data_IF_214878584615
#
_entry.id   IF_214878584615
#
_cell.length_a   1.000
_cell.length_b   1.000
_cell.length_c   1.000
_cell.angle_alpha   90.00
_cell.angle_beta   90.00
_cell.angle_gamma   90.00
#
_symmetry.space_group_name_H-M   'P 1'
#
loop_
_entity.id
_entity.type
_entity.pdbx_description
1 polymer ?
#
# COMPACT_ATOMS: atom_id res chain seq x y z
N UNK A 1 -2.43 19.03 4.36
CA UNK A 1 -2.30 17.56 4.30
C UNK A 1 -0.68 17.67 3.93
N UNK A 2 0.36 18.79 4.46
CA UNK A 2 1.43 18.63 4.56
C UNK A 2 2.08 17.90 5.05
N UNK A 3 1.36 17.90 6.57
CA UNK A 3 2.01 17.70 7.80
C UNK A 3 1.77 15.92 7.65
N UNK A 4 0.94 15.68 6.99
CA UNK A 4 0.37 13.56 7.51
C UNK A 4 1.59 13.36 6.23
N UNK A 5 1.21 14.34 5.23
CA UNK A 5 2.78 13.81 4.21
C UNK A 5 3.78 13.70 4.74
N UNK A 6 4.45 14.65 5.53
CA UNK A 6 5.73 15.01 5.50
C UNK A 6 5.69 13.70 6.97
N UNK A 7 5.03 13.87 7.44
CA UNK A 7 4.68 12.41 8.80
C UNK A 7 4.87 10.93 8.26
N UNK A 8 4.13 10.99 6.99
CA UNK A 8 4.26 9.43 6.29
C UNK A 8 5.53 8.68 5.79
N UNK A 9 6.15 10.47 5.10
CA UNK A 9 7.55 10.42 4.24
C UNK A 9 8.64 10.41 5.33
N UNK A 10 8.58 10.59 6.33
CA UNK A 10 9.52 10.38 7.50
C UNK A 10 9.28 9.31 8.07
N UNK A 11 8.05 8.79 7.90
CA UNK A 11 8.18 7.22 8.38
C UNK A 11 9.17 6.26 8.04
N UNK A 12 8.89 6.19 6.37
CA UNK A 12 9.00 5.84 5.43
C UNK A 12 10.48 5.75 5.15
N UNK A 13 11.08 7.09 5.35
CA UNK A 13 12.64 7.18 4.96
C UNK A 13 13.09 6.60 5.85
N UNK A 14 12.66 6.56 7.57
CA UNK A 14 13.29 5.70 8.63
C UNK A 14 12.96 4.36 8.45
N UNK A 15 12.04 3.78 8.15
CA UNK A 15 12.26 2.51 7.62
C UNK A 15 13.46 1.83 6.75
N UNK A 16 13.42 3.00 5.43
CA UNK A 16 14.37 3.10 4.77
C UNK A 16 16.02 2.70 5.21
N UNK A 17 16.13 3.85 6.15
CA UNK A 17 17.48 3.46 6.51
C UNK A 17 17.89 2.25 7.84
N UNK A 18 16.90 1.72 8.00
CA UNK A 18 17.09 0.43 9.21
C UNK A 18 17.07 -0.78 7.94
N UNK A 19 16.15 -0.57 7.11
CA UNK A 19 16.04 -2.06 6.51
C UNK A 19 17.09 -1.89 5.19
N UNK A 20 18.13 -0.45 4.70
CA UNK A 20 19.03 -0.70 4.80
C UNK A 20 18.32 -0.77 2.36
N UNK A 21 16.92 -1.07 2.92
CA UNK A 21 16.40 -0.51 1.12
C UNK A 21 16.23 0.91 1.12
N UNK A 22 16.12 1.04 0.01
CA UNK A 22 15.67 2.69 -0.72
C UNK A 22 14.41 3.00 -0.50
N UNK A 23 13.70 4.16 -0.31
CA UNK A 23 12.89 4.65 -0.38
C UNK A 23 11.91 4.30 -1.49
N UNK A 24 12.04 3.72 -2.50
CA UNK A 24 11.11 3.72 -3.44
C UNK A 24 10.93 2.16 -3.31
N UNK A 25 11.86 1.23 -2.80
CA UNK A 25 11.51 -0.26 -2.58
C UNK A 25 10.56 -0.11 -1.45
N UNK A 26 10.52 0.69 0.01
CA UNK A 26 10.13 0.62 1.00
C UNK A 26 8.58 1.24 0.44
N UNK A 27 8.30 2.65 -0.53
CA UNK A 27 6.99 2.67 -0.60
C UNK A 27 6.53 1.99 -1.37
N UNK A 28 6.84 0.82 -2.21
CA UNK A 28 6.13 -0.33 -3.19
C UNK A 28 6.11 -1.37 -2.02
N UNK A 29 6.41 -1.78 -1.23
CA UNK A 29 6.47 -2.87 -0.17
C UNK A 29 5.25 -2.19 0.39
N UNK A 30 5.28 -0.95 0.91
CA UNK A 30 4.10 -0.46 2.13
C UNK A 30 2.77 -0.33 1.14
N UNK A 31 2.57 0.34 0.32
CA UNK A 31 1.36 0.49 -0.62
C UNK A 31 1.25 -0.63 -1.23
N UNK A 32 1.76 -1.96 -2.14
CA UNK A 32 1.07 -2.90 -3.06
C UNK A 32 1.45 -4.00 -2.08
N UNK A 33 2.11 -3.98 -1.13
CA UNK A 33 2.57 -5.42 -0.07
C UNK A 33 1.95 -5.95 1.26
N UNK A 34 2.23 -4.67 1.83
CA UNK A 34 1.72 -4.85 3.34
C UNK A 34 0.42 -4.02 3.44
N UNK A 35 -0.22 -3.07 3.09
CA UNK A 35 -1.51 -2.12 3.17
C UNK A 35 -2.73 -3.52 2.27
N UNK A 36 -2.35 -4.06 0.98
CA UNK A 36 -2.76 -5.19 0.37
C UNK A 36 -3.23 -6.36 1.00
N UNK A 37 -2.54 -6.57 1.76
CA UNK A 37 -2.43 -7.72 2.49
C UNK A 37 -3.20 -7.74 3.83
N UNK A 38 -3.18 -6.55 4.50
CA UNK A 38 -3.46 -6.15 5.34
C UNK A 38 -5.40 -6.56 5.05
N UNK A 39 -5.90 -6.01 3.74
CA UNK A 39 -7.05 -6.08 3.28
C UNK A 39 -7.46 -7.42 2.70
N UNK A 40 -6.93 -8.19 2.33
CA UNK A 40 -6.67 -9.68 2.29
C UNK A 40 -6.93 -10.35 3.15
N UNK A 41 -6.15 -10.24 4.16
CA UNK A 41 -6.40 -10.46 5.66
C UNK A 41 -7.94 -10.28 6.24
N UNK A 42 -8.43 -9.13 6.58
CA UNK A 42 -9.27 -8.60 6.66
C UNK A 42 -10.74 -9.47 6.33
N UNK A 43 -10.61 -9.46 4.45
CA UNK A 43 -11.73 -10.05 4.00
C UNK A 43 -11.88 -11.78 4.18
N UNK A 44 -10.12 -12.29 4.06
CA UNK A 44 -10.19 -13.53 4.81
C UNK A 44 -10.72 -14.13 5.88
N UNK A 45 -10.85 -12.93 7.04
CA UNK A 45 -11.80 -13.45 8.38
C UNK A 45 -13.47 -13.22 7.63
N UNK A 46 -13.80 -12.15 7.25
CA UNK A 46 -15.51 -12.28 6.57
C UNK A 46 -15.81 -13.28 5.85
N UNK A 47 -15.03 -14.09 4.96
CA UNK A 47 -15.20 -14.93 4.22
C UNK A 47 -14.80 -16.54 4.64
N UNK A 48 -14.35 -15.98 5.92
CA UNK A 48 -13.86 -18.03 6.83
C UNK A 48 -12.70 -18.72 6.19
N UNK A 49 -12.09 -18.30 4.69
CA UNK A 49 -11.68 -18.87 4.04
C UNK A 49 -10.04 -18.31 4.36
N UNK A 50 -9.14 -19.06 4.40
CA UNK A 50 -7.63 -19.24 5.45
C UNK A 50 -6.77 -18.89 3.69
N UNK A 51 -7.49 -19.75 2.40
CA UNK A 51 -6.88 -19.64 0.74
C UNK A 51 -6.39 -18.96 1.02
N UNK A 52 -7.40 -17.65 0.75
CA UNK A 52 -6.64 -15.87 0.29
C UNK A 52 -6.13 -15.34 1.04
N UNK A 53 -5.58 -15.89 2.11
CA UNK A 53 -4.23 -15.24 2.81
C UNK A 53 -2.97 -15.58 2.02
N UNK A 54 -3.22 -17.62 2.23
CA UNK A 54 -2.12 -18.43 1.41
C UNK A 54 -2.03 -17.83 0.10
N UNK A 55 -3.15 -17.59 -0.61
CA UNK A 55 -2.77 -17.39 -2.36
C UNK A 55 -2.18 -16.16 -2.25
N UNK A 56 -2.36 -15.20 -1.67
CA UNK A 56 -1.62 -13.68 -1.73
C UNK A 56 -0.26 -13.58 -1.37
N UNK A 57 -0.02 -14.69 -0.37
CA UNK A 57 1.82 -15.03 0.22
C UNK A 57 2.27 -15.40 -1.00
N UNK A 58 1.95 -16.58 -1.73
CA UNK A 58 1.99 -17.71 -3.14
C UNK A 58 2.19 -16.26 -3.96
N UNK A 59 1.41 -15.21 -4.17
CA UNK A 59 1.11 -14.55 -5.63
C UNK A 59 2.63 -13.58 -5.32
N UNK A 60 2.97 -13.19 -4.08
CA UNK A 60 4.05 -11.72 -3.67
C UNK A 60 4.81 -12.50 -4.14
N UNK A 61 4.87 -13.57 -2.92
CA UNK A 61 6.96 -14.52 -2.96
C UNK A 61 7.07 -14.88 -4.82
N UNK A 62 5.73 -15.28 -5.68
CA UNK A 62 6.10 -15.38 -7.00
C UNK A 62 6.44 -13.94 -7.50
N UNK A 63 5.67 -13.34 -7.48
CA UNK A 63 6.03 -11.86 -8.58
C UNK A 63 7.40 -11.65 -7.68
N UNK A 64 7.93 -11.26 -6.36
CA UNK A 64 9.25 -11.23 -5.92
C UNK A 64 10.54 -12.01 -6.37
N UNK A 65 9.78 -13.06 -7.39
CA UNK A 65 10.83 -14.17 -7.72
C UNK A 65 11.18 -13.80 -9.09
N UNK A 66 10.20 -13.50 -9.65
CA UNK A 66 10.30 -12.98 -10.92
C UNK A 66 11.24 -11.92 -11.45
N UNK A 67 11.51 -11.00 -10.37
CA UNK A 67 11.31 -9.81 -10.71
C UNK A 67 13.52 -9.92 -10.19
N UNK A 68 14.41 -9.61 -11.64
CA UNK A 68 15.56 -9.89 -11.11
C UNK A 68 16.65 -8.84 -10.72
N UNK A 69 15.59 -7.26 -10.71
CA UNK A 69 16.42 -6.61 -10.28
C UNK A 69 15.13 -5.81 -9.12
N UNK A 70 15.08 -5.67 -7.80
CA UNK A 70 13.71 -5.32 -7.03
C UNK A 70 13.85 -3.87 -7.28
N UNK A 71 15.29 -3.11 -7.06
CA UNK A 71 15.45 -1.49 -6.54
C UNK A 71 15.01 -0.88 -8.51
N UNK A 72 15.28 -1.36 -9.73
CA UNK A 72 14.48 -0.65 -10.89
C UNK A 72 13.40 -0.90 -11.23
N UNK A 73 12.70 -2.13 -10.65
CA UNK A 73 11.17 -2.21 -10.54
C UNK A 73 10.73 -1.62 -10.07
N UNK A 74 10.93 -1.19 -8.21
CA UNK A 74 10.40 -0.41 -7.25
C UNK A 74 10.73 0.82 -7.91
N UNK A 75 11.99 1.39 -8.64
CA UNK A 75 11.96 2.98 -8.98
C UNK A 75 10.82 3.46 -10.05
N UNK A 76 10.90 1.93 -11.12
CA UNK A 76 9.99 2.49 -11.89
C UNK A 76 8.67 2.63 -11.89
N UNK A 77 8.29 1.40 -11.05
CA UNK A 77 7.04 1.49 -10.55
C UNK A 77 6.43 2.89 -9.42
N UNK A 78 7.20 3.25 -8.66
CA UNK A 78 7.26 4.59 -7.99
C UNK A 78 6.75 5.62 -8.87
N UNK A 79 7.87 5.98 -9.98
CA UNK A 79 8.04 6.95 -10.63
C UNK A 79 6.03 7.08 -11.70
N UNK A 80 5.95 6.10 -11.82
CA UNK A 80 4.46 5.59 -12.60
C UNK A 80 3.51 6.19 -11.75
N UNK A 81 3.99 5.71 -10.38
CA UNK A 81 2.79 5.66 -9.06
C UNK A 81 2.41 7.86 -9.31
N UNK A 82 4.16 8.07 -8.95
CA UNK A 82 3.95 9.81 -8.88
C UNK A 82 3.32 10.42 -10.38
N UNK A 83 3.28 10.00 -11.14
CA UNK A 83 2.44 10.41 -12.39
C UNK A 83 1.15 9.63 -12.47
N UNK A 84 0.42 9.29 -12.00
CA UNK A 84 -1.09 8.82 -11.85
C UNK A 84 -1.04 9.57 -10.44
N UNK A 85 -0.77 10.21 -9.69
CA UNK A 85 -0.85 11.07 -8.45
C UNK A 85 -0.81 12.36 -9.13
N UNK A 86 0.29 12.78 -9.94
CA UNK A 86 -0.04 13.93 -10.23
C UNK A 86 -0.95 14.56 -11.62
N UNK A 87 -1.72 12.87 -12.08
CA UNK A 87 -2.98 13.34 -13.12
C UNK A 87 -3.44 13.64 -12.04
N UNK A 88 -3.84 13.82 -11.32
CA UNK A 88 -5.14 13.95 -9.69
C UNK A 88 -4.99 15.77 -9.86
N UNK A 89 -3.89 16.47 -10.57
CA UNK A 89 -3.62 17.94 -10.93
C UNK A 89 -5.28 18.47 -11.53
N UNK A 90 -5.02 17.72 -12.67
CA UNK A 90 -6.39 17.86 -13.46
C UNK A 90 -7.61 17.86 -12.42
N UNK A 91 -8.18 17.29 -11.59
CA UNK A 91 -9.44 17.79 -10.82
C UNK A 91 -8.59 18.59 -9.61
N UNK A 92 -7.65 19.50 -9.90
CA UNK A 92 -7.39 20.64 -8.87
C UNK A 92 -6.78 20.22 -7.63
N UNK A 93 -5.88 19.01 -7.31
CA UNK A 93 -5.16 17.78 -6.10
C UNK A 93 -4.13 18.06 -6.31
N UNK A 94 -3.10 18.63 -6.18
CA UNK A 94 -1.42 18.97 -6.03
C UNK A 94 -1.01 17.36 -5.29
N UNK A 95 -0.05 17.35 -5.86
CA UNK A 95 0.66 15.74 -5.72
C UNK A 95 0.67 15.29 -4.47
N UNK A 96 0.75 16.59 -3.23
CA UNK A 96 0.63 16.32 -1.67
C UNK A 96 -0.72 15.47 -0.86
N UNK A 97 -1.48 16.64 -1.95
CA UNK A 97 -2.81 16.24 -1.44
C UNK A 97 -3.42 15.02 -2.09
N UNK A 98 -3.10 14.53 -3.33
CA UNK A 98 -3.34 13.49 -3.92
C UNK A 98 -2.58 11.88 -3.16
N UNK A 99 -1.52 12.55 -2.75
CA UNK A 99 -0.21 11.38 -2.14
C UNK A 99 -1.45 10.95 -1.14
N UNK A 100 -1.95 12.12 0.00
CA UNK A 100 -2.61 11.90 1.81
C UNK A 100 -4.03 11.01 1.62
N UNK A 101 -4.90 11.31 0.15
CA UNK A 101 -5.94 11.09 0.03
C UNK A 101 -6.13 9.48 -0.41
N UNK A 102 -5.09 9.37 -1.70
CA UNK A 102 -5.11 8.01 -2.26
C UNK A 102 -4.29 7.11 -1.02
N UNK A 103 -3.37 7.49 -0.51
CA UNK A 103 -2.36 6.75 -0.14
C UNK A 103 -2.63 6.67 1.65
N UNK A 104 -3.42 7.11 1.99
CA UNK A 104 -3.91 7.23 3.86
C UNK A 104 -4.96 7.11 4.04
N UNK A 105 -5.94 8.18 3.40
CA UNK A 105 -7.28 8.26 3.80
C UNK A 105 -8.41 7.26 3.30
N UNK A 106 -8.15 6.77 1.86
CA UNK A 106 -8.80 5.61 1.55
C UNK A 106 -8.09 4.37 2.10
N UNK A 107 -7.30 3.96 2.24
CA UNK A 107 -6.44 2.59 2.96
C UNK A 107 -7.27 2.73 4.46
N UNK A 108 -7.41 3.57 4.77
CA UNK A 108 -7.86 3.98 6.03
C UNK A 108 -9.34 3.35 6.11
N UNK A 109 -10.37 4.25 5.21
CA UNK A 109 -11.22 3.94 4.84
C UNK A 109 -12.40 2.61 4.65
N UNK A 110 -11.05 1.96 3.79
CA UNK A 110 -11.41 0.69 3.76
C UNK A 110 -10.77 -0.33 4.94
N UNK A 111 -9.96 0.05 5.82
CA UNK A 111 -9.80 -0.84 6.75
C UNK A 111 -10.87 -0.82 7.52
N UNK A 112 -11.30 0.65 8.33
CA UNK A 112 -12.49 0.80 9.35
C UNK A 112 -14.11 -0.45 8.06
N UNK A 113 -13.84 -0.10 7.34
CA UNK A 113 -15.18 -1.03 6.60
C UNK A 113 -14.86 -1.87 6.97
N UNK A 114 -14.22 -2.26 6.49
CA UNK A 114 -14.00 -4.19 6.59
C UNK A 114 -13.90 -4.44 8.12
N UNK A 115 -13.11 -3.91 8.82
CA UNK A 115 -12.85 -4.39 10.21
C UNK A 115 -14.54 -3.98 11.10
N UNK A 116 -15.48 -3.04 11.17
CA UNK A 116 -16.70 -2.86 10.94
C UNK A 116 -17.56 -4.21 10.41
N UNK A 117 -17.45 -4.43 9.04
CA UNK A 117 -17.89 -5.63 8.53
C UNK A 117 -17.55 -7.43 9.66
N UNK A 118 -16.31 -7.69 9.51
CA UNK A 118 -15.61 -8.59 10.34
C UNK A 118 -16.59 -8.54 12.01
N UNK A 119 -16.70 -7.05 12.63
CA UNK A 119 -17.38 -7.21 13.78
C UNK A 119 -18.73 -7.52 13.37
N UNK A 120 -19.55 -7.69 12.75
CA UNK A 120 -20.73 -8.06 12.56
C UNK A 120 -21.05 -9.99 12.87
N UNK A 121 -21.67 -10.35 12.96
CA UNK A 121 -21.89 -12.07 12.93
C UNK A 121 -22.41 -12.46 11.91
N UNK A 122 -21.60 -12.93 11.20
CA UNK A 122 -22.40 -13.63 9.90
C UNK A 122 -23.54 -14.44 10.29
N UNK A 123 -24.51 -14.38 10.01
CA UNK A 123 -26.01 -14.92 10.01
C UNK A 123 -26.03 -15.83 9.33
#
# INVERSE_FOLDING_TARGET
>A
MDRIFQAVYNILKWISKISGLTYHEVNIIIYYIIIPGFFVFLISRILKSKSLIFGFIVFVLFAIFIIPDFEKFATALFEHSVLFLNWFEYFGLNYVQASVVICVLIPILIIVLLTYLNKKPTN
#
